data_IF_513361817032
#
_entry.id   IF_513361817032
#
_cell.length_a   1.000
_cell.length_b   1.000
_cell.length_c   1.000
_cell.angle_alpha   90.00
_cell.angle_beta   90.00
_cell.angle_gamma   90.00
#
_symmetry.space_group_name_H-M   'P 1'
#
loop_
_entity.id
_entity.type
_entity.pdbx_description
1 polymer ?
#
# COMPACT_ATOMS: atom_id res chain seq x y z
N UNK A 1 32.97 -26.68 36.66
CA UNK A 1 31.92 -24.94 36.69
C UNK A 1 33.02 -24.20 35.83
N UNK A 2 34.38 -23.63 35.91
CA UNK A 2 35.21 -23.21 35.45
C UNK A 2 35.30 -23.28 33.78
N UNK A 3 35.18 -24.41 33.05
CA UNK A 3 34.82 -24.63 31.71
C UNK A 3 33.79 -24.03 31.18
N UNK A 4 32.61 -24.11 32.10
CA UNK A 4 31.24 -23.56 31.09
C UNK A 4 31.56 -22.01 31.06
N UNK A 5 31.83 -21.45 32.59
CA UNK A 5 31.83 -20.08 32.40
C UNK A 5 32.85 -19.32 31.71
N UNK A 6 33.73 -20.11 31.37
CA UNK A 6 35.45 -19.71 30.60
C UNK A 6 34.98 -19.48 29.18
N UNK A 7 34.83 -21.10 28.48
CA UNK A 7 34.50 -20.69 27.72
C UNK A 7 33.06 -21.06 26.57
N UNK A 8 32.45 -21.88 27.14
CA UNK A 8 30.90 -21.74 26.87
C UNK A 8 30.29 -20.84 26.95
N UNK A 9 30.17 -19.58 28.07
CA UNK A 9 29.08 -18.59 27.91
C UNK A 9 30.01 -17.04 26.86
N UNK A 10 31.07 -17.15 26.84
CA UNK A 10 31.96 -15.89 26.27
C UNK A 10 31.74 -16.34 24.37
N UNK A 11 31.85 -17.99 24.25
CA UNK A 11 31.41 -17.84 22.98
C UNK A 11 30.05 -17.85 22.57
N UNK A 12 28.73 -18.41 23.27
CA UNK A 12 28.04 -17.78 23.43
C UNK A 12 27.39 -16.68 23.26
N UNK A 13 27.74 -15.84 23.90
CA UNK A 13 27.64 -14.30 23.64
C UNK A 13 27.94 -14.01 22.46
N UNK A 14 29.34 -14.26 22.02
CA UNK A 14 30.01 -13.67 20.93
C UNK A 14 28.74 -14.49 19.47
N UNK A 15 28.52 -15.53 19.50
CA UNK A 15 27.23 -16.32 18.44
C UNK A 15 26.34 -15.98 18.81
N UNK A 16 26.00 -15.24 19.45
CA UNK A 16 24.31 -14.18 19.62
C UNK A 16 24.30 -13.25 19.37
N UNK A 17 25.87 -12.45 19.67
CA UNK A 17 25.74 -11.10 19.06
C UNK A 17 25.39 -11.09 17.62
N UNK A 18 26.75 -12.17 16.91
CA UNK A 18 26.84 -11.87 15.80
C UNK A 18 25.75 -12.80 14.89
N UNK A 19 24.72 -13.26 15.55
CA UNK A 19 23.38 -14.01 14.94
C UNK A 19 22.48 -12.60 14.60
N UNK A 20 22.55 -11.58 15.60
CA UNK A 20 21.88 -10.37 15.57
C UNK A 20 22.09 -9.47 14.63
N UNK A 21 23.46 -8.84 14.47
CA UNK A 21 23.28 -8.56 13.44
C UNK A 21 23.69 -9.14 11.89
N UNK A 22 23.89 -10.22 11.94
CA UNK A 22 22.96 -10.90 10.65
C UNK A 22 21.55 -10.72 10.09
N UNK A 23 20.84 -10.12 11.05
CA UNK A 23 19.03 -10.14 11.25
C UNK A 23 19.03 -8.41 10.77
N UNK A 24 20.06 -7.62 10.82
CA UNK A 24 19.76 -6.43 10.49
C UNK A 24 20.45 -6.42 9.05
N UNK A 25 19.53 -5.91 8.36
CA UNK A 25 19.76 -6.08 6.65
C UNK A 25 20.90 -5.08 6.42
N UNK A 26 21.71 -5.49 5.17
CA UNK A 26 22.93 -4.27 4.75
C UNK A 26 21.92 -3.35 4.37
N UNK A 27 22.62 -1.93 4.18
CA UNK A 27 22.54 -1.19 3.70
C UNK A 27 22.32 -1.17 1.90
N UNK A 28 21.35 -0.86 1.17
CA UNK A 28 21.34 -1.41 -0.63
C UNK A 28 20.54 0.02 -1.12
N UNK A 29 21.24 0.24 -2.36
CA UNK A 29 19.92 1.43 -2.74
C UNK A 29 18.68 0.40 -3.35
N UNK A 30 17.89 1.93 -3.30
CA UNK A 30 16.10 0.62 -2.99
C UNK A 30 16.19 0.63 -4.77
N UNK A 31 15.78 -0.12 -5.04
CA UNK A 31 15.33 -0.72 -6.88
C UNK A 31 14.50 0.38 -7.31
N UNK A 32 14.31 0.64 -8.31
CA UNK A 32 13.04 0.72 -9.31
C UNK A 32 12.12 -0.20 -8.82
N UNK A 33 10.60 0.91 -8.08
CA UNK A 33 9.36 -0.51 -7.87
C UNK A 33 8.40 -0.11 -9.12
N UNK A 34 7.88 -1.16 -9.69
CA UNK A 34 6.74 -0.65 -10.22
C UNK A 34 5.44 -0.92 -9.63
N UNK A 35 4.21 0.36 -9.72
CA UNK A 35 3.41 0.61 -8.93
C UNK A 35 2.46 -0.05 -9.98
N UNK A 36 1.46 -1.64 -8.60
CA UNK A 36 0.48 -1.99 -9.56
C UNK A 36 -0.16 -2.60 -8.17
N UNK A 37 -1.20 -2.74 -8.45
CA UNK A 37 -2.46 -3.34 -6.97
C UNK A 37 -1.55 -4.74 -6.55
N UNK A 38 -1.51 -5.56 -7.76
CA UNK A 38 -1.07 -7.08 -7.05
C UNK A 38 0.46 -7.19 -6.97
N UNK A 39 1.20 -5.78 -6.76
CA UNK A 39 2.34 -5.89 -5.31
C UNK A 39 2.31 -6.42 -4.53
N UNK A 40 1.24 -6.59 -3.37
CA UNK A 40 0.88 -6.89 -2.05
C UNK A 40 0.66 -8.43 -2.04
N UNK A 41 1.28 -9.11 -1.48
CA UNK A 41 1.00 -10.69 -1.42
C UNK A 41 -0.30 -10.83 -0.05
N UNK A 42 -1.35 -11.45 -0.46
CA UNK A 42 -1.98 -11.45 0.86
C UNK A 42 -1.12 -12.67 2.09
N UNK A 43 -1.65 -12.24 3.05
CA UNK A 43 -0.92 -12.61 4.17
C UNK A 43 -1.54 -13.80 5.03
N UNK A 44 -3.12 -14.09 5.02
CA UNK A 44 -3.61 -14.53 5.53
C UNK A 44 -4.13 -15.83 4.91
N UNK A 45 -3.50 -16.55 3.84
CA UNK A 45 -3.45 -18.14 3.64
C UNK A 45 -4.72 -18.02 2.19
N UNK A 46 -5.49 -16.70 1.93
CA UNK A 46 -5.56 -16.88 0.38
C UNK A 46 -4.34 -16.29 -0.46
N UNK A 47 -5.23 -16.94 -1.63
CA UNK A 47 -3.95 -16.90 -3.23
C UNK A 47 -4.29 -15.68 -4.17
N UNK A 48 -5.50 -14.99 -3.47
CA UNK A 48 -6.35 -13.95 -4.01
C UNK A 48 -6.24 -12.41 -3.45
N UNK A 49 -5.91 -11.26 -3.82
CA UNK A 49 -6.60 -9.91 -3.38
C UNK A 49 -8.08 -9.87 -3.64
N UNK A 50 -8.46 -8.90 -3.00
CA UNK A 50 -9.88 -8.64 -2.72
C UNK A 50 -9.99 -6.92 -3.75
N UNK A 51 -10.76 -6.36 -4.85
CA UNK A 51 -10.80 -5.65 -5.11
C UNK A 51 -12.91 -5.18 -5.25
N UNK A 52 -12.88 -4.22 -5.29
CA UNK A 52 -14.22 -4.05 -5.33
C UNK A 52 -14.68 -2.61 -6.43
N UNK A 53 -15.80 -2.82 -6.91
CA UNK A 53 -16.48 -1.71 -7.87
C UNK A 53 -17.39 -1.27 -7.56
N UNK A 54 -18.10 0.09 -7.73
CA UNK A 54 -19.59 0.15 -7.65
C UNK A 54 -19.79 1.27 -8.75
N UNK A 55 -20.91 1.24 -9.93
CA UNK A 55 -21.07 2.10 -11.04
C UNK A 55 -22.60 2.38 -10.18
N UNK A 56 -22.34 4.13 -10.02
CA UNK A 56 -23.64 4.44 -8.97
C UNK A 56 -24.76 5.07 -10.48
N UNK A 57 -24.57 5.44 -11.68
CA UNK A 57 -25.02 5.64 -12.92
C UNK A 57 -24.65 4.70 -13.96
N UNK A 58 -25.36 3.57 -13.83
CA UNK A 58 -25.24 2.75 -14.99
C UNK A 58 -25.79 3.15 -16.44
N UNK A 59 -26.83 4.24 -16.02
CA UNK A 59 -27.29 4.20 -17.88
C UNK A 59 -26.57 5.23 -18.35
N UNK A 60 -25.31 5.95 -17.90
CA UNK A 60 -24.00 6.70 -18.46
C UNK A 60 -23.63 5.63 -19.81
N UNK A 61 -23.25 6.27 -20.42
CA UNK A 61 -22.41 5.18 -21.63
C UNK A 61 -21.08 4.80 -21.29
N UNK A 62 -20.70 6.71 -20.88
CA UNK A 62 -18.93 6.37 -20.18
C UNK A 62 -18.58 5.13 -18.69
N UNK A 63 -19.53 5.52 -18.51
CA UNK A 63 -19.46 4.46 -16.86
C UNK A 63 -19.85 2.57 -17.65
N UNK A 64 -21.07 2.78 -18.11
CA UNK A 64 -20.99 1.60 -18.56
C UNK A 64 -19.52 0.82 -19.83
N UNK A 65 -18.74 1.83 -20.10
CA UNK A 65 -17.80 1.64 -21.02
C UNK A 65 -16.79 1.23 -20.20
N UNK A 66 -16.68 2.02 -19.14
CA UNK A 66 -15.50 1.51 -17.87
C UNK A 66 -15.58 0.38 -17.27
N UNK A 67 -16.51 0.44 -16.59
CA UNK A 67 -17.18 -1.11 -16.32
C UNK A 67 -17.13 -2.69 -17.06
N UNK A 68 -17.55 -2.43 -18.24
CA UNK A 68 -17.24 -3.48 -19.24
C UNK A 68 -15.54 -3.62 -19.59
N UNK A 69 -14.89 -2.78 -19.68
CA UNK A 69 -13.09 -2.45 -19.54
C UNK A 69 -12.62 -3.08 -18.26
N UNK A 70 -13.92 -2.98 -17.12
CA UNK A 70 -12.99 -3.68 -16.40
C UNK A 70 -13.54 -4.49 -15.68
N UNK A 71 -14.22 -5.02 -16.22
CA UNK A 71 -14.33 -7.01 -16.36
C UNK A 71 -13.73 -7.43 -17.12
N UNK A 72 -14.05 -7.23 -18.74
CA UNK A 72 -13.23 -8.12 -19.62
C UNK A 72 -11.74 -7.46 -19.69
N UNK A 73 -10.66 -8.94 -20.54
CA UNK A 73 -9.32 -8.70 -20.37
C UNK A 73 -9.53 -7.30 -21.42
N UNK A 74 -8.42 -6.99 -20.43
CA UNK A 74 -6.78 -6.59 -19.79
C UNK A 74 -7.47 -5.95 -18.50
N UNK A 75 -8.67 -6.34 -18.15
CA UNK A 75 -9.37 -5.52 -17.04
C UNK A 75 -8.56 -3.72 -16.60
N UNK A 76 -8.97 -4.31 -15.16
CA UNK A 76 -7.96 -2.81 -14.75
C UNK A 76 -6.29 -1.92 -14.85
N UNK A 77 -5.79 -3.31 -15.23
CA UNK A 77 -4.13 -3.42 -15.10
C UNK A 77 -3.25 -3.69 -16.24
N UNK A 78 -2.27 -3.47 -16.06
CA UNK A 78 -1.50 -4.15 -17.33
C UNK A 78 -0.86 -5.68 -17.25
N UNK A 79 -0.90 -6.55 -16.41
CA UNK A 79 -0.62 -7.85 -16.35
C UNK A 79 -1.25 -8.76 -17.26
N UNK A 80 -2.62 -8.78 -17.86
CA UNK A 80 -3.34 -9.13 -18.99
C UNK A 80 -2.96 -8.32 -20.63
N UNK A 81 -1.94 -7.98 -20.18
CA UNK A 81 -1.58 -6.99 -21.46
C UNK A 81 -1.41 -7.95 -22.67
N UNK A 82 -0.86 -7.89 -24.10
CA UNK A 82 -0.79 -8.35 -24.77
C UNK A 82 0.92 -8.92 -24.31
N UNK A 83 1.85 -10.46 -24.15
CA UNK A 83 2.79 -11.04 -23.93
C UNK A 83 4.32 -10.10 -24.62
N UNK A 84 3.77 -10.09 -25.76
CA UNK A 84 4.50 -9.56 -26.90
C UNK A 84 4.97 -8.33 -26.32
N UNK A 85 4.33 -7.65 -25.77
CA UNK A 85 4.72 -6.58 -25.57
C UNK A 85 5.35 -5.66 -24.07
N UNK A 86 4.61 -6.56 -23.49
CA UNK A 86 5.21 -6.53 -21.95
C UNK A 86 4.41 -7.77 -21.25
N UNK A 87 5.33 -7.95 -20.18
CA UNK A 87 5.13 -9.19 -19.56
C UNK A 87 5.92 -8.93 -18.04
N UNK A 88 5.32 -9.50 -16.82
CA UNK A 88 5.73 -9.05 -15.81
C UNK A 88 6.16 -10.40 -14.99
N UNK A 89 7.58 -10.78 -14.53
CA UNK A 89 8.30 -11.97 -14.24
C UNK A 89 7.18 -12.47 -13.15
N UNK A 90 7.18 -13.81 -12.96
CA UNK A 90 6.62 -14.56 -12.18
C UNK A 90 4.60 -14.09 -12.18
N UNK A 91 4.20 -12.96 -12.73
CA UNK A 91 2.51 -12.86 -12.71
C UNK A 91 2.21 -12.82 -13.58
N UNK A 92 1.83 -14.17 -14.57
CA UNK A 92 1.71 -14.34 -15.64
C UNK A 92 -0.60 -14.22 -15.09
N UNK A 93 -0.64 -13.76 -16.63
CA UNK A 93 -2.28 -13.86 -17.03
C UNK A 93 -3.18 -15.36 -16.92
N UNK A 94 -3.81 -15.74 -16.02
CA UNK A 94 -4.44 -16.88 -15.92
C UNK A 94 -5.49 -16.95 -16.83
N UNK A 95 -5.56 -18.03 -17.99
CA UNK A 95 -6.92 -18.49 -18.20
C UNK A 95 -8.14 -19.11 -17.85
N UNK A 96 -8.96 -18.00 -17.59
CA UNK A 96 -10.24 -18.38 -16.96
C UNK A 96 -11.48 -19.21 -17.93
N UNK A 97 -11.60 -20.60 -17.95
CA UNK A 97 -12.65 -20.79 -18.37
C UNK A 97 -14.04 -19.78 -19.00
N UNK A 98 -14.38 -19.20 -17.84
CA UNK A 98 -15.61 -18.99 -17.64
C UNK A 98 -15.70 -17.52 -16.59
N UNK A 99 -16.06 -16.55 -17.29
CA UNK A 99 -16.35 -15.46 -15.93
C UNK A 99 -17.64 -15.41 -15.66
N UNK A 100 -17.70 -16.77 -14.24
CA UNK A 100 -18.90 -16.33 -13.36
C UNK A 100 -19.01 -15.76 -12.20
N UNK A 101 -20.24 -14.62 -12.42
CA UNK A 101 -20.67 -13.73 -10.83
C UNK A 101 -21.43 -14.79 -10.08
N UNK A 102 -21.01 -14.95 -9.09
CA UNK A 102 -21.56 -15.20 -7.55
C UNK A 102 -23.01 -14.52 -8.07
N UNK A 103 -23.98 -14.76 -7.14
CA UNK A 103 -25.75 -14.49 -7.36
C UNK A 103 -25.73 -13.54 -7.05
N UNK A 104 -26.19 -12.55 -7.06
CA UNK A 104 -26.00 -10.95 -6.34
C UNK A 104 -27.19 -11.41 -5.70
N UNK A 105 -26.87 -10.65 -4.06
CA UNK A 105 -27.81 -10.55 -2.97
C UNK A 105 -28.64 -9.92 -3.64
N UNK A 106 -30.32 -10.03 -2.91
CA UNK A 106 -31.36 -9.11 -2.80
C UNK A 106 -30.89 -8.22 -1.46
N UNK A 107 -31.39 -6.90 -1.06
CA UNK A 107 -30.77 -5.97 -0.47
C UNK A 107 -32.33 -5.78 -0.04
N UNK A 108 -33.01 -6.01 1.28
CA UNK A 108 -34.05 -6.06 1.75
C UNK A 108 -34.03 -3.89 1.51
N UNK A 109 -33.24 -3.56 2.23
CA UNK A 109 -33.84 -1.91 1.64
C UNK A 109 -33.61 -1.09 3.37
N UNK A 110 -33.54 -2.41 4.41
CA UNK A 110 -33.88 -2.18 5.70
C UNK A 110 -32.37 -2.40 6.20
N UNK A 111 -31.58 -0.85 6.49
CA UNK A 111 -30.11 -0.91 6.93
C UNK A 111 -29.65 -1.39 7.88
N UNK A 112 -30.72 -1.33 9.23
CA UNK A 112 -30.91 -2.38 10.51
C UNK A 112 -31.02 -3.91 10.26
N UNK A 113 -31.54 -4.72 9.31
CA UNK A 113 -31.44 -5.90 8.62
C UNK A 113 -29.74 -6.07 7.34
N UNK A 114 -29.58 -5.26 6.52
CA UNK A 114 -28.85 -5.18 5.83
C UNK A 114 -27.59 -4.41 6.21
N UNK A 115 -27.38 -3.89 6.99
CA UNK A 115 -26.07 -3.26 7.29
C UNK A 115 -26.36 -3.01 9.41
N UNK A 116 -26.28 -3.74 10.13
CA UNK A 116 -26.57 -3.29 11.38
C UNK A 116 -25.52 -2.54 12.28
N UNK A 117 -26.04 -1.53 13.03
CA UNK A 117 -24.77 -0.35 13.79
C UNK A 117 -23.71 -1.03 14.74
N UNK A 118 -22.05 -0.54 14.74
CA UNK A 118 -21.51 -1.39 15.06
C UNK A 118 -21.50 -0.61 16.41
N UNK A 119 -20.74 -1.25 17.71
CA UNK A 119 -20.91 -0.35 19.23
C UNK A 119 -19.30 0.06 19.10
N UNK A 120 -19.25 1.18 19.54
CA UNK A 120 -18.04 1.62 19.76
C UNK A 120 -17.35 1.70 21.21
N UNK A 121 -18.26 1.29 22.26
CA UNK A 121 -17.92 1.61 24.15
C UNK A 121 -16.53 0.72 24.46
N UNK A 122 -16.48 0.18 23.75
CA UNK A 122 -14.81 -0.51 24.30
C UNK A 122 -13.39 0.09 23.90
N UNK A 123 -13.46 1.19 22.98
CA UNK A 123 -12.57 2.25 22.44
C UNK A 123 -12.47 1.38 20.99
N UNK A 124 -12.35 -0.10 20.68
CA UNK A 124 -12.53 -0.44 19.45
C UNK A 124 -13.95 -0.97 18.95
N UNK A 125 -13.72 -0.67 17.14
CA UNK A 125 -14.93 -1.18 16.75
C UNK A 125 -15.67 -2.76 17.04
N UNK A 126 -16.55 -2.73 17.37
CA UNK A 126 -17.22 -4.20 17.74
C UNK A 126 -18.50 -4.19 16.58
N UNK A 127 -18.21 -5.41 15.50
CA UNK A 127 -19.45 -5.06 14.79
C UNK A 127 -20.02 -6.46 14.77
N UNK A 128 -21.07 -6.61 14.93
CA UNK A 128 -21.92 -8.19 14.64
C UNK A 128 -21.49 -9.14 13.54
N UNK A 129 -21.57 -10.07 13.40
CA UNK A 129 -21.06 -11.08 12.10
C UNK A 129 -21.89 -10.68 11.52
N UNK A 130 -22.78 -9.80 10.72
CA UNK A 130 -23.52 -9.51 9.88
C UNK A 130 -23.67 -8.12 9.75
N UNK A 131 -22.61 -7.33 10.46
CA UNK A 131 -22.79 -5.94 10.25
C UNK A 131 -22.13 -5.31 8.36
N UNK A 132 -21.67 -6.00 7.94
CA UNK A 132 -21.51 -6.39 6.73
C UNK A 132 -22.32 -6.23 5.49
N UNK A 133 -23.63 -6.66 6.22
CA UNK A 133 -24.30 -7.34 5.20
C UNK A 133 -24.34 -8.15 4.24
N UNK A 134 -25.04 -8.79 3.21
CA UNK A 134 -24.79 -9.92 2.39
C UNK A 134 -23.28 -9.61 1.66
N UNK A 135 -22.59 -11.15 1.28
CA UNK A 135 -21.79 -10.82 0.37
C UNK A 135 -21.70 -10.51 -1.16
N UNK A 136 -21.11 -9.20 -1.17
CA UNK A 136 -21.67 -8.48 -2.75
C UNK A 136 -21.29 -10.10 -3.65
N UNK A 137 -21.83 -9.77 -5.09
CA UNK A 137 -21.42 -10.59 -6.31
C UNK A 137 -20.05 -10.27 -6.46
N UNK A 138 -19.52 -11.52 -6.57
CA UNK A 138 -17.90 -11.82 -7.16
C UNK A 138 -17.80 -12.20 -8.52
N UNK A 139 -16.72 -11.91 -9.52
CA UNK A 139 -16.36 -12.13 -10.08
C UNK A 139 -14.71 -12.35 -9.96
N UNK A 140 -13.85 -13.43 -10.37
CA UNK A 140 -12.65 -13.93 -10.15
C UNK A 140 -12.23 -13.39 -11.27
N UNK A 141 -11.17 -12.05 -11.67
CA UNK A 141 -11.01 -11.81 -12.76
C UNK A 141 -9.15 -12.96 -13.17
N UNK A 142 -8.73 -12.35 -14.65
CA UNK A 142 -7.79 -13.32 -15.46
C UNK A 142 -6.12 -12.80 -14.43
N UNK A 143 -6.19 -11.72 -13.60
CA UNK A 143 -5.38 -11.26 -12.79
C UNK A 143 -5.77 -12.15 -11.46
N UNK A 144 -5.95 -12.81 -11.03
CA UNK A 144 -6.00 -13.56 -9.78
C UNK A 144 -7.13 -12.86 -8.57
N UNK A 145 -7.44 -11.75 -9.00
CA UNK A 145 -8.02 -10.74 -7.93
C UNK A 145 -9.67 -11.12 -7.98
N UNK A 146 -10.27 -11.01 -6.47
CA UNK A 146 -11.71 -11.17 -6.77
C UNK A 146 -12.06 -9.68 -6.54
N UNK A 147 -13.01 -9.89 -7.80
CA UNK A 147 -13.24 -8.42 -8.14
C UNK A 147 -14.96 -8.84 -7.46
N UNK A 148 -15.63 -7.72 -6.18
CA UNK A 148 -17.05 -7.53 -6.24
C UNK A 148 -17.77 -6.41 -6.63
N UNK A 149 -19.07 -6.58 -6.70
CA UNK A 149 -19.62 -5.75 -7.54
C UNK A 149 -20.87 -5.43 -6.21
N UNK A 150 -20.10 -3.96 -6.00
CA UNK A 150 -21.25 -3.38 -4.67
C UNK A 150 -22.27 -2.21 -5.13
N UNK A 151 -22.46 -2.56 -6.45
CA UNK A 151 -23.62 -1.12 -6.92
C UNK A 151 -24.68 -1.34 -5.95
N UNK A 152 -24.87 -0.30 -5.93
CA UNK A 152 -26.51 0.35 -5.02
C UNK A 152 -26.12 0.40 -3.56
N UNK A 153 -25.00 0.23 -2.87
CA UNK A 153 -24.07 0.03 -1.11
C UNK A 153 -23.97 1.15 -1.48
N UNK A 154 -23.99 1.51 0.54
CA UNK A 154 -23.00 2.60 0.91
C UNK A 154 -21.65 2.30 0.96
N UNK A 155 -20.99 2.34 0.07
CA UNK A 155 -19.29 1.96 -0.01
C UNK A 155 -18.71 2.36 1.14
N UNK A 156 -19.34 3.64 1.76
CA UNK A 156 -18.01 4.09 3.44
C UNK A 156 -18.25 2.89 4.10
N UNK A 157 -19.84 2.42 4.55
CA UNK A 157 -20.35 1.96 5.96
C UNK A 157 -19.85 0.24 5.44
N UNK A 158 -19.56 -0.16 4.34
CA UNK A 158 -19.62 -1.56 3.64
C UNK A 158 -17.80 -1.87 4.07
N UNK A 159 -17.16 -0.63 3.75
CA UNK A 159 -15.86 -0.51 3.78
C UNK A 159 -15.37 -0.63 5.45
N UNK A 160 -15.85 0.12 6.06
CA UNK A 160 -15.59 0.10 7.67
C UNK A 160 -15.60 -0.73 8.44
N UNK A 161 -17.18 -1.41 8.19
CA UNK A 161 -17.46 -3.11 8.88
C UNK A 161 -16.97 -4.27 8.20
N UNK A 162 -16.87 -3.75 7.14
CA UNK A 162 -15.98 -5.10 6.35
C UNK A 162 -14.06 -5.07 6.99
N UNK A 163 -13.35 -4.17 7.11
CA UNK A 163 -12.52 -4.18 7.55
C UNK A 163 -11.71 -4.90 8.15
N UNK A 164 -12.21 -5.93 9.26
CA UNK A 164 -11.68 -6.95 9.71
C UNK A 164 -11.47 -8.08 9.32
N UNK A 165 -12.35 -8.28 8.24
CA UNK A 165 -12.63 -9.48 7.40
C UNK A 165 -11.67 -9.70 6.15
N UNK A 166 -11.41 -8.25 5.56
CA UNK A 166 -10.57 -7.81 4.32
C UNK A 166 -9.05 -7.33 4.64
N UNK A 167 -9.13 -7.22 6.21
CA UNK A 167 -7.69 -6.96 6.63
C UNK A 167 -5.95 -7.49 5.69
N UNK A 168 -5.48 -6.12 5.16
CA UNK A 168 -4.49 -7.46 4.32
C UNK A 168 -4.41 -8.07 3.54
N UNK A 169 -5.56 -7.51 2.86
CA UNK A 169 -6.09 -8.63 1.50
C UNK A 169 -7.03 -7.64 0.91
N UNK A 170 -7.48 -6.46 0.90
CA UNK A 170 -8.43 -5.41 0.18
C UNK A 170 -7.65 -3.79 0.63
N UNK A 171 -6.96 -3.59 -0.93
CA UNK A 171 -5.86 -2.72 -0.89
C UNK A 171 -6.66 -1.53 -1.51
N UNK A 172 -7.53 -1.59 -1.89
CA UNK A 172 -8.81 -0.72 -2.86
C UNK A 172 -9.26 -1.10 -3.50
N UNK A 173 -9.99 -0.30 -4.26
CA UNK A 173 -11.22 -0.39 -5.33
C UNK A 173 -12.00 0.93 -5.54
N UNK A 174 -12.44 1.08 -6.76
CA UNK A 174 -13.37 2.04 -7.30
C UNK A 174 -14.86 2.65 -7.36
N UNK A 175 -15.36 3.65 -7.55
CA UNK A 175 -16.52 4.23 -8.03
C UNK A 175 -16.67 5.16 -8.97
N UNK A 176 -17.15 3.71 -10.07
CA UNK A 176 -17.49 4.23 -11.05
C UNK A 176 -18.89 5.72 -10.93
N UNK A 177 -18.52 6.70 -12.03
CA UNK A 177 -19.66 7.97 -12.23
C UNK A 177 -20.07 8.51 -11.38
N UNK A 178 -19.43 8.78 -10.24
CA UNK A 178 -20.01 10.15 -9.61
C UNK A 178 -20.16 11.06 -9.49
N UNK A 179 -21.94 11.42 -9.96
CA UNK A 179 -21.79 12.67 -10.25
C UNK A 179 -21.17 13.67 -9.48
N UNK A 180 -20.68 14.52 -10.15
CA UNK A 180 -20.63 16.29 -9.28
C UNK A 180 -22.00 16.84 -9.14
N UNK A 181 -22.42 17.29 -8.38
CA UNK A 181 -23.79 18.33 -8.59
C UNK A 181 -23.22 19.51 -9.26
N UNK A 182 -22.05 20.22 -9.01
CA UNK A 182 -21.30 21.53 -9.30
C UNK A 182 -20.79 21.29 -10.73
N UNK A 183 -21.12 20.22 -11.66
CA UNK A 183 -20.60 19.60 -12.94
C UNK A 183 -21.84 19.71 -13.73
N UNK A 184 -22.85 20.09 -12.87
CA UNK A 184 -24.18 20.78 -13.70
C UNK A 184 -24.28 22.11 -14.35
N UNK A 185 -22.94 22.83 -14.00
CA UNK A 185 -23.04 24.52 -14.23
C UNK A 185 -22.46 24.23 -15.99
N UNK A 186 -23.83 24.04 -16.92
CA UNK A 186 -23.21 24.39 -18.24
C UNK A 186 -23.06 25.58 -19.06
N UNK A 187 -21.44 25.65 -19.24
CA UNK A 187 -21.29 26.65 -19.48
C UNK A 187 -21.18 27.88 -20.44
N UNK A 188 -21.97 26.67 -21.54
CA UNK A 188 -23.08 27.24 -22.77
C UNK A 188 -24.06 27.93 -22.16
N UNK A 189 -25.13 27.87 -21.18
CA UNK A 189 -25.95 28.78 -20.41
C UNK A 189 -25.22 29.78 -19.78
N UNK A 190 -24.22 29.60 -19.46
CA UNK A 190 -23.03 31.09 -18.53
C UNK A 190 -23.19 32.01 -19.46
N UNK A 191 -22.67 31.43 -20.87
CA UNK A 191 -21.99 32.36 -21.73
C UNK A 191 -23.40 32.82 -22.60
N UNK A 192 -23.90 32.38 -22.24
CA UNK A 192 -25.49 32.96 -23.38
C UNK A 192 -26.19 34.28 -22.09
N UNK A 193 -26.02 33.49 -21.02
CA UNK A 193 -26.37 35.00 -19.76
C UNK A 193 -25.49 35.99 -19.86
N UNK A 194 -24.53 35.75 -20.15
CA UNK A 194 -23.42 37.02 -20.47
C UNK A 194 -23.40 37.86 -21.97
N UNK A 195 -23.70 36.76 -22.27
CA UNK A 195 -24.46 37.75 -24.10
C UNK A 195 -25.31 38.25 -24.06
N UNK A 196 -26.35 37.68 -23.26
CA UNK A 196 -27.90 38.34 -22.69
C UNK A 196 -27.88 39.71 -22.14
N UNK A 197 -26.87 39.65 -21.02
CA UNK A 197 -26.67 40.72 -19.99
C UNK A 197 -25.84 42.09 -21.00
N UNK A 198 -24.71 41.30 -22.03
CA UNK A 198 -24.23 42.42 -22.34
C UNK A 198 -24.77 42.86 -23.62
N UNK A 199 -25.98 42.56 -24.35
CA UNK A 199 -26.94 43.05 -25.40
C UNK A 199 -28.09 43.61 -24.64
N UNK A 200 -28.11 43.60 -23.05
CA UNK A 200 -29.64 44.26 -22.63
C UNK A 200 -28.89 45.63 -21.50
N UNK A 201 -27.87 45.64 -21.09
CA UNK A 201 -26.88 46.90 -20.84
C UNK A 201 -26.46 47.54 -22.21
N UNK A 202 -27.40 48.60 -22.16
CA UNK A 202 -26.20 49.48 -23.45
C UNK A 202 -24.48 49.52 -23.40
N UNK A 203 -24.12 48.96 -23.24
CA UNK A 203 -22.75 48.22 -22.64
C UNK A 203 -21.88 49.27 -23.68
N UNK A 204 -21.43 49.98 -23.34
CA UNK A 204 -19.77 50.22 -24.14
C UNK A 204 -19.17 49.28 -25.18
N UNK A 205 -18.73 49.49 -26.67
CA UNK A 205 -17.83 48.51 -27.30
C UNK A 205 -16.24 48.07 -26.01
N UNK A 206 -15.81 49.17 -25.36
CA UNK A 206 -14.72 48.82 -25.26
C UNK A 206 -14.84 47.81 -23.99
N UNK A 207 -15.91 47.53 -23.09
CA UNK A 207 -16.11 47.13 -21.96
C UNK A 207 -16.82 45.20 -22.23
N UNK A 208 -17.79 45.49 -23.38
CA UNK A 208 -17.99 44.53 -23.76
C UNK A 208 -16.82 43.39 -24.43
N UNK A 209 -15.89 44.13 -25.07
CA UNK A 209 -14.35 43.25 -25.39
C UNK A 209 -13.71 42.98 -24.68
N UNK A 210 -13.51 43.71 -22.69
CA UNK A 210 -13.04 43.47 -21.71
C UNK A 210 -13.61 42.04 -21.02
N UNK A 211 -15.25 42.23 -21.01
CA UNK A 211 -16.17 40.83 -20.86
C UNK A 211 -15.54 39.86 -21.50
N UNK A 212 -15.88 39.65 -22.76
CA UNK A 212 -15.49 38.98 -23.30
C UNK A 212 -13.62 38.04 -23.43
N UNK A 213 -12.92 39.21 -23.31
CA UNK A 213 -11.83 38.75 -23.11
C UNK A 213 -11.25 37.87 -21.40
N UNK A 214 -12.00 38.39 -20.78
CA UNK A 214 -11.97 37.66 -19.24
C UNK A 214 -13.30 36.44 -19.57
N UNK A 215 -14.35 36.55 -19.97
CA UNK A 215 -14.92 34.57 -20.25
C UNK A 215 -13.76 33.71 -21.21
N UNK A 216 -13.03 34.15 -21.96
CA UNK A 216 -12.32 33.87 -23.18
C UNK A 216 -11.25 33.05 -21.98
N UNK A 217 -10.91 33.45 -21.22
CA UNK A 217 -9.63 33.06 -19.95
C UNK A 217 -10.63 32.32 -18.66
N UNK A 218 -11.52 32.26 -18.55
CA UNK A 218 -12.50 31.82 -17.37
C UNK A 218 -13.29 30.68 -18.03
N UNK A 219 -14.17 30.82 -18.65
CA UNK A 219 -14.45 29.48 -19.44
C UNK A 219 -13.82 28.06 -19.10
N UNK A 220 -12.61 28.22 -19.92
CA UNK A 220 -11.42 26.97 -19.43
C UNK A 220 -11.83 26.24 -18.34
N UNK A 221 -11.36 27.45 -17.26
CA UNK A 221 -10.94 27.52 -15.83
C UNK A 221 -12.64 26.22 -15.32
N UNK A 222 -13.79 27.13 -15.83
CA UNK A 222 -14.90 26.96 -15.11
C UNK A 222 -15.18 25.12 -15.88
N UNK A 223 -15.11 25.58 -16.99
CA UNK A 223 -15.41 23.63 -18.09
C UNK A 223 -14.07 22.59 -16.77
N UNK A 224 -13.05 23.02 -17.03
CA UNK A 224 -11.90 22.26 -15.96
C UNK A 224 -12.46 21.79 -14.62
N UNK A 225 -13.11 22.83 -13.24
CA UNK A 225 -13.20 22.79 -12.19
C UNK A 225 -14.54 21.95 -11.89
N UNK A 226 -15.79 21.91 -13.05
CA UNK A 226 -16.92 21.55 -12.90
C UNK A 226 -17.44 20.34 -14.22
N UNK A 227 -16.27 19.09 -13.99
CA UNK A 227 -16.70 18.02 -14.48
C UNK A 227 -17.85 17.38 -13.89
N UNK A 228 -18.92 17.13 -14.72
CA UNK A 228 -20.06 16.18 -14.40
C UNK A 228 -19.96 14.60 -13.92
N UNK A 229 -18.82 13.80 -14.75
CA UNK A 229 -18.44 12.75 -14.07
C UNK A 229 -17.02 11.77 -13.88
N UNK A 230 -17.05 11.81 -12.05
CA UNK A 230 -16.41 11.56 -12.09
C UNK A 230 -15.98 10.68 -11.47
N UNK A 231 -14.73 9.52 -11.19
CA UNK A 231 -14.29 8.57 -10.88
C UNK A 231 -13.53 8.58 -9.89
N UNK A 232 -13.77 7.87 -8.75
CA UNK A 232 -13.59 8.10 -7.43
C UNK A 232 -12.28 6.27 -6.98
N UNK A 233 -11.31 6.75 -6.49
CA UNK A 233 -10.37 5.52 -6.12
C UNK A 233 -10.35 5.47 -4.62
N UNK A 234 -10.61 4.81 -3.94
CA UNK A 234 -10.69 4.10 -2.59
C UNK A 234 -9.40 3.22 -2.36
N UNK A 235 -8.66 3.37 -1.60
CA UNK A 235 -7.27 3.16 -1.51
C UNK A 235 -7.10 2.76 -0.06
N UNK A 236 -6.45 1.69 0.72
CA UNK A 236 -6.00 1.49 1.95
C UNK A 236 -4.74 2.12 2.49
N UNK A 237 -4.75 2.78 3.41
CA UNK A 237 -2.56 3.60 3.45
C UNK A 237 -1.97 2.31 4.39
N UNK A 238 -2.68 1.15 4.45
CA UNK A 238 -1.78 0.19 4.90
C UNK A 238 -1.05 -0.23 3.89
N UNK A 239 -1.08 -0.16 3.27
CA UNK A 239 -0.37 -0.54 1.32
C UNK A 239 0.24 0.60 0.99
N UNK A 240 2.04 0.84 1.17
CA UNK A 240 2.51 1.86 1.18
C UNK A 240 2.36 2.38 -0.53
N UNK A 241 2.06 1.95 -1.40
CA UNK A 241 2.24 2.31 -3.07
C UNK A 241 0.64 2.29 -3.66
N UNK A 242 -0.14 2.20 -2.36
CA UNK A 242 -1.94 1.94 -2.98
C UNK A 242 -2.82 2.66 -3.29
N UNK A 243 -2.05 3.60 -3.02
CA UNK A 243 -3.23 5.24 -3.91
C UNK A 243 -2.45 5.22 -5.07
N UNK A 244 -1.29 5.38 -5.34
CA UNK A 244 -0.68 5.91 -6.60
C UNK A 244 -1.12 3.96 -7.24
N UNK A 245 -0.84 3.01 -7.34
CA UNK A 245 -1.67 1.39 -8.01
C UNK A 245 -2.96 1.63 -8.54
N UNK A 246 -3.18 2.20 -7.73
CA UNK A 246 -4.71 2.13 -7.98
C UNK A 246 -5.60 3.49 -8.95
N UNK A 247 -4.51 4.51 -8.57
CA UNK A 247 -4.73 5.36 -9.82
C UNK A 247 -3.73 5.18 -10.79
N UNK A 248 -3.14 4.46 -11.40
CA UNK A 248 -2.33 4.20 -12.52
C UNK A 248 -3.31 3.26 -12.91
N UNK A 249 -4.42 2.26 -11.84
CA UNK A 249 -5.01 1.24 -12.84
C UNK A 249 -6.28 1.56 -12.98
N UNK A 250 -6.78 2.83 -13.21
CA UNK A 250 -8.10 3.65 -13.20
C UNK A 250 -7.42 4.55 -14.42
N UNK A 251 -6.77 5.09 -14.45
CA UNK A 251 -6.16 5.70 -15.62
C UNK A 251 -5.72 4.76 -17.42
N UNK A 252 -5.51 3.59 -16.73
CA UNK A 252 -5.61 2.77 -17.68
C UNK A 252 -6.74 1.98 -18.13
N UNK A 253 -8.01 2.24 -16.92
CA UNK A 253 -9.60 2.08 -17.50
C UNK A 253 -10.05 2.65 -17.98
N UNK A 254 -9.75 4.32 -18.02
CA UNK A 254 -10.00 5.54 -18.31
C UNK A 254 -9.50 5.46 -19.95
N UNK A 255 -8.01 5.02 -20.67
CA UNK A 255 -7.62 5.18 -21.14
C UNK A 255 -8.06 3.90 -22.73
N UNK A 256 -8.60 2.73 -21.85
CA UNK A 256 -9.01 1.74 -22.82
C UNK A 256 -10.70 2.06 -23.14
N UNK A 257 -11.49 2.80 -22.18
CA UNK A 257 -12.61 3.21 -22.24
C UNK A 257 -12.70 3.99 -23.53
N UNK A 258 -11.78 4.72 -23.91
CA UNK A 258 -11.62 5.91 -24.98
C UNK A 258 -11.02 5.36 -26.04
N UNK A 259 -10.84 4.23 -26.17
CA UNK A 259 -9.76 4.09 -27.20
C UNK A 259 -10.56 3.78 -28.81
N UNK A 260 -10.68 4.13 -29.79
CA UNK A 260 -11.34 4.05 -30.78
C UNK A 260 -11.82 2.64 -31.38
N UNK A 261 -12.83 2.36 -31.64
CA UNK A 261 -13.43 0.88 -32.66
C UNK A 261 -12.57 0.14 -33.28
N UNK A 262 -12.50 -0.77 -33.05
CA UNK A 262 -11.55 -1.98 -33.71
C UNK A 262 -9.72 -2.14 -32.79
N UNK A 263 -9.65 -1.02 -32.04
CA UNK A 263 -8.60 -1.29 -31.55
C UNK A 263 -8.64 -1.94 -29.80
N UNK A 264 -7.46 -3.14 -30.22
CA UNK A 264 -7.87 -4.32 -28.70
C UNK A 264 -7.09 -3.33 -27.98
N UNK A 265 -7.63 -3.25 -26.42
CA UNK A 265 -7.73 -3.02 -25.42
C UNK A 265 -5.99 -3.63 -24.83
N UNK A 266 -5.91 -5.09 -25.36
CA UNK A 266 -4.89 -5.70 -24.74
C UNK A 266 -3.25 -5.09 -24.99
N UNK A 267 -3.17 -4.00 -25.91
CA UNK A 267 -1.98 -3.07 -26.57
C UNK A 267 -2.01 -2.06 -26.00
N UNK A 268 -2.80 -1.84 -25.34
CA UNK A 268 -2.83 -0.51 -24.62
C UNK A 268 -2.96 -0.31 -23.06
N UNK A 269 -1.67 0.19 -22.48
CA UNK A 269 -1.28 0.16 -21.18
C UNK A 269 -0.50 0.86 -20.81
N UNK A 270 -0.62 1.86 -19.36
CA UNK A 270 0.64 2.29 -18.77
C UNK A 270 0.97 2.19 -17.76
N UNK A 271 2.35 1.91 -17.92
CA UNK A 271 2.76 1.68 -16.35
C UNK A 271 3.94 2.30 -15.98
N UNK A 272 3.48 2.34 -14.89
CA UNK A 272 4.53 3.56 -13.86
C UNK A 272 5.46 3.08 -12.93
N UNK A 273 6.57 3.44 -12.43
CA UNK A 273 7.61 2.64 -11.69
C UNK A 273 7.67 3.94 -10.83
N UNK A 274 7.98 4.14 -9.68
CA UNK A 274 8.68 4.75 -8.94
C UNK A 274 10.26 4.71 -8.96
N UNK A 275 10.93 5.65 -9.33
CA UNK A 275 12.54 5.63 -9.25
C UNK A 275 12.75 6.73 -7.93
N UNK A 276 13.47 6.09 -6.86
CA UNK A 276 14.21 6.35 -5.62
C UNK A 276 15.18 7.55 -6.19
N UNK A 277 15.54 8.51 -5.73
CA UNK A 277 16.39 9.17 -6.12
C UNK A 277 17.68 9.02 -5.32
N UNK A 278 18.40 9.13 -5.79
CA UNK A 278 20.01 8.26 -5.13
C UNK A 278 20.37 9.65 -4.06
N UNK A 279 20.43 9.16 -2.44
CA UNK A 279 20.84 9.66 -1.25
C UNK A 279 21.67 10.85 -1.40
N UNK A 280 21.64 11.70 -0.85
CA UNK A 280 22.61 12.87 -0.69
C UNK A 280 23.46 12.55 0.40
N UNK A 281 24.81 13.05 0.77
CA UNK A 281 26.30 12.79 1.13
C UNK A 281 25.43 12.71 3.19
N UNK A 282 24.56 13.57 3.20
CA UNK A 282 24.19 13.37 4.58
C UNK A 282 22.99 12.41 4.90
N UNK A 283 22.12 12.25 4.13
CA UNK A 283 21.40 11.13 4.16
C UNK A 283 22.57 9.68 4.59
N UNK A 284 23.52 9.11 3.43
CA UNK A 284 24.77 8.39 3.13
C UNK A 284 25.00 8.56 5.16
N UNK A 285 25.36 9.66 5.50
CA UNK A 285 25.90 9.77 6.93
C UNK A 285 25.17 9.64 7.92
N UNK A 286 24.04 9.62 8.22
CA UNK A 286 23.19 9.03 8.78
C UNK A 286 22.64 7.66 8.88
N UNK A 287 22.93 6.86 7.66
CA UNK A 287 22.50 5.57 7.10
C UNK A 287 24.06 4.84 7.93
N UNK A 288 24.96 5.22 7.48
CA UNK A 288 26.02 5.07 8.03
C UNK A 288 26.52 5.25 9.34
N UNK A 289 25.59 5.66 10.47
CA UNK A 289 25.71 6.28 11.38
C UNK A 289 25.01 5.28 12.37
N UNK A 290 23.38 5.13 11.56
CA UNK A 290 22.78 3.92 12.09
C UNK A 290 23.66 2.53 12.13
N UNK A 291 23.80 2.10 11.27
CA UNK A 291 24.93 0.77 10.99
C UNK A 291 26.16 0.79 12.18
N UNK A 292 26.60 2.47 12.31
CA UNK A 292 27.78 1.92 13.21
C UNK A 292 27.27 1.82 14.73
N UNK A 293 26.37 2.11 14.76
CA UNK A 293 25.40 1.84 16.11
C UNK A 293 24.92 0.28 16.43
N UNK A 294 24.43 -0.19 15.17
CA UNK A 294 24.37 -1.64 15.80
C UNK A 294 25.78 -2.29 15.73
N UNK A 295 27.25 -1.74 15.31
CA UNK A 295 28.33 -2.23 15.40
C UNK A 295 29.03 -2.37 16.98
N UNK A 296 28.61 -1.05 17.52
CA UNK A 296 29.12 -0.66 18.55
C UNK A 296 28.20 -1.75 19.81
N UNK A 297 26.96 -2.01 19.09
CA UNK A 297 25.99 -3.19 19.90
C UNK A 297 26.64 -4.09 19.95
N UNK A 298 27.23 -4.75 18.87
CA UNK A 298 28.26 -5.96 18.43
C UNK A 298 29.39 -6.08 19.48
N UNK A 299 30.25 -4.67 19.28
CA UNK A 299 31.75 -4.43 20.14
C UNK A 299 31.58 -4.68 21.26
N UNK A 300 30.26 -4.29 22.31
CA UNK A 300 29.97 -3.78 24.01
C UNK A 300 29.34 -5.55 24.10
N UNK A 301 28.79 -6.22 23.30
CA UNK A 301 28.66 -7.71 23.73
C UNK A 301 29.85 -8.42 23.75
N UNK A 302 30.73 -7.97 22.59
CA UNK A 302 31.70 -9.16 22.35
C UNK A 302 32.67 -8.53 23.47
N UNK A 303 32.93 -7.24 24.09
CA UNK A 303 33.69 -6.83 25.54
C UNK A 303 33.63 -7.61 26.76
N UNK A 304 32.38 -7.53 26.59
CA UNK A 304 31.55 -7.97 28.03
C UNK A 304 31.98 -9.74 27.78
N UNK A 305 31.40 -10.41 27.08
CA UNK A 305 31.91 -12.00 26.19
C UNK A 305 33.52 -11.52 27.16
N UNK A 306 34.41 -10.99 26.35
CA UNK A 306 35.83 -11.31 27.00
C UNK A 306 36.51 -11.05 28.11
N UNK A 307 35.09 -9.99 28.51
CA UNK A 307 35.51 -9.71 30.54
C UNK A 307 35.58 -11.11 31.18
N UNK A 308 34.91 -11.82 31.07
CA UNK A 308 34.67 -13.09 31.81
C UNK A 308 35.94 -13.76 31.57
N UNK A 309 36.98 -14.11 30.82
CA UNK A 309 37.94 -14.85 30.90
C UNK A 309 39.03 -14.27 31.79
N UNK A 310 39.52 -12.88 32.19
CA UNK A 310 40.23 -12.84 33.22
C UNK A 310 39.84 -12.99 34.66
N UNK A 311 38.14 -12.65 34.68
CA UNK A 311 37.29 -13.25 35.66
C UNK A 311 37.65 -14.53 36.47
N UNK A 312 37.66 -15.61 35.54
CA UNK A 312 37.89 -16.62 35.56
C UNK A 312 38.97 -17.31 36.29
N UNK A 313 40.58 -16.49 35.73
CA UNK A 313 41.93 -16.78 36.67
C UNK A 313 41.66 -16.44 37.72
N UNK A 314 40.78 -15.34 37.93
CA UNK A 314 41.04 -14.76 39.29
C UNK A 314 40.65 -15.82 40.56
N UNK A 315 39.59 -16.40 39.53
CA UNK A 315 38.61 -16.96 40.88
C UNK A 315 40.02 -18.04 41.80
N UNK A 316 40.36 -18.42 40.87
CA UNK A 316 41.46 -19.53 40.93
C UNK A 316 42.46 -19.17 42.08
N UNK A 317 43.20 -17.81 42.10
CA UNK A 317 44.07 -17.02 42.61
C UNK A 317 43.63 -16.91 44.47
N UNK A 318 42.06 -16.36 43.76
CA UNK A 318 41.35 -16.26 45.41
C UNK A 318 41.43 -17.86 46.16
N UNK A 319 40.86 -18.92 45.32
CA UNK A 319 41.26 -19.99 46.23
C UNK A 319 42.14 -20.47 46.30
N UNK A 320 42.95 -20.13 45.71
CA UNK A 320 44.76 -20.73 46.56
C UNK A 320 44.44 -19.73 47.48
N UNK A 321 44.15 -18.56 47.41
CA UNK A 321 44.49 -17.65 48.98
C UNK A 321 43.39 -18.11 50.37
N UNK A 322 42.47 -18.70 49.68
CA UNK A 322 41.56 -19.22 51.17
C UNK A 322 41.79 -20.44 51.84
N UNK A 323 42.40 -21.15 50.69
CA UNK A 323 43.43 -22.76 50.79
C UNK A 323 44.31 -22.48 51.36
N UNK A 324 44.78 -21.29 51.35
CA UNK A 324 46.05 -21.24 51.54
C UNK A 324 47.26 -22.00 51.30
N UNK A 325 46.88 -22.34 49.70
CA UNK A 325 48.36 -23.42 48.70
C UNK A 325 48.91 -22.13 48.68
N UNK A 326 48.97 -20.86 48.28
CA UNK A 326 49.59 -19.99 47.86
C UNK A 326 51.25 -20.14 49.35
N UNK A 327 50.22 -19.70 50.49
CA UNK A 327 51.57 -20.07 51.47
C UNK A 327 52.35 -20.99 51.52
N UNK A 328 51.42 -22.64 51.55
CA UNK A 328 52.18 -23.44 51.49
C UNK A 328 53.34 -23.80 50.24
N UNK A 329 53.23 -23.31 49.31
CA UNK A 329 53.90 -23.32 47.71
C UNK A 329 55.19 -22.28 48.38
N UNK A 330 54.97 -21.31 48.82
CA UNK A 330 56.48 -20.24 49.19
C UNK A 330 56.91 -21.05 50.48
N UNK A 331 56.51 -21.77 51.10
CA UNK A 331 56.87 -22.30 52.57
C UNK A 331 57.97 -23.50 51.73
N UNK A 332 57.16 -24.16 50.72
CA UNK A 332 58.07 -25.35 50.27
C UNK A 332 59.09 -24.66 49.47
N UNK A 333 59.67 -23.42 49.01
CA UNK A 333 60.87 -22.96 48.66
C UNK A 333 60.63 -21.88 47.38
N UNK A 334 59.66 -21.94 46.81
CA UNK A 334 59.14 -21.55 45.41
C UNK A 334 59.56 -19.78 45.81
N UNK A 335 59.91 -19.56 45.22
CA UNK A 335 60.12 -17.53 44.74
C UNK A 335 59.19 -17.16 44.16
N UNK A 336 58.64 -15.49 44.99
CA UNK A 336 57.61 -15.41 44.11
C UNK A 336 57.66 -14.80 42.37
N UNK A 337 58.63 -14.68 42.07
CA UNK A 337 59.05 -14.32 40.82
C UNK A 337 58.74 -15.28 39.76
N UNK A 338 58.70 -16.88 40.56
CA UNK A 338 58.57 -18.06 39.51
C UNK A 338 56.96 -18.15 40.12
N UNK A 339 56.80 -17.84 40.81
CA UNK A 339 55.09 -17.83 41.35
C UNK A 339 54.24 -17.18 40.40
#
# INVERSE_FOLDING_TARGET
KGFISEILLPAGFVCLAMMFALLTPPFSEMPSLELQPWMYEPKKGDSSLFTFYSNDNPLNPTSAALEHNLVTVPNYGTRCMNSSLYEISGKSCQNLDKNYWTARPTLTGDMDIDSPACSCASGFQKCPAKAGGPEPSMLIIPTNDKLYNTTGRNISDWLVKTEAKYQKRRYGGFSLSEENRLGRFNTTRISSAIDSIATSGNINQSVASGIEALWKNLAPILRFSFTGNNVKVWFNNKGWAAGVSYMNSINNLILRALLPPGKDPRNYGIVTFNHPMNLTKDQLSEESLYKGTVDVVVAICVIFAMSFVPASFVLFLIEERVSNSKHLQFVSGIKPVVY
#
